data_IF_553413140899
#
_entry.id   IF_553413140899
#
_cell.length_a   1.000
_cell.length_b   1.000
_cell.length_c   1.000
_cell.angle_alpha   90.00
_cell.angle_beta   90.00
_cell.angle_gamma   90.00
#
_symmetry.space_group_name_H-M   'P 1'
#
loop_
_entity.id
_entity.type
_entity.pdbx_description
1 polymer ?
#
# COMPACT_ATOMS: atom_id res chain seq x y z
N UNK A 1 -33.30 28.14 -2.14
CA UNK A 1 -32.61 27.46 -1.25
C UNK A 1 -31.86 25.67 -1.24
N UNK A 2 -32.69 25.41 -1.89
CA UNK A 2 -32.93 23.42 -2.39
C UNK A 2 -31.73 23.60 -3.53
N UNK A 3 -31.66 24.23 -4.32
CA UNK A 3 -30.53 24.15 -4.94
C UNK A 3 -28.74 23.94 -5.14
N UNK A 4 -29.09 25.21 -3.94
CA UNK A 4 -27.73 25.04 -3.46
C UNK A 4 -27.06 24.10 -2.14
N UNK A 5 -28.25 23.30 -1.66
CA UNK A 5 -27.94 22.47 -0.94
C UNK A 5 -27.77 20.96 -1.75
N UNK A 6 -28.07 20.83 -2.69
CA UNK A 6 -28.17 19.89 -3.97
C UNK A 6 -26.59 19.93 -4.50
N UNK A 7 -26.89 20.91 -5.08
CA UNK A 7 -25.20 21.30 -5.56
C UNK A 7 -23.78 21.20 -4.72
N UNK A 8 -23.71 21.77 -3.31
CA UNK A 8 -23.41 21.20 -1.92
C UNK A 8 -23.12 19.89 -1.68
N UNK A 9 -23.87 18.95 -1.76
CA UNK A 9 -24.29 17.52 -1.85
C UNK A 9 -23.30 16.86 -2.69
N UNK A 10 -23.40 17.33 -4.38
CA UNK A 10 -23.11 16.64 -5.50
C UNK A 10 -21.42 16.81 -4.87
N UNK A 11 -20.98 18.16 -5.04
CA UNK A 11 -19.56 18.60 -4.70
C UNK A 11 -18.74 17.74 -3.47
N UNK A 12 -19.76 17.45 -2.56
CA UNK A 12 -19.18 16.78 -1.14
C UNK A 12 -19.04 15.63 -2.37
N UNK A 13 -19.30 14.54 -2.82
CA UNK A 13 -19.32 13.62 -3.12
C UNK A 13 -18.32 13.70 -4.28
N UNK A 14 -18.45 14.47 -5.14
CA UNK A 14 -17.17 14.36 -5.62
C UNK A 14 -15.91 14.35 -5.73
N UNK A 15 -15.75 15.36 -4.28
CA UNK A 15 -14.30 15.89 -3.77
C UNK A 15 -14.18 14.56 -3.24
N UNK A 16 -15.22 13.71 -2.63
CA UNK A 16 -14.83 12.59 -1.63
C UNK A 16 -14.13 11.23 -2.51
N UNK A 17 -15.08 11.15 -3.86
CA UNK A 17 -14.51 10.43 -4.71
C UNK A 17 -13.25 10.23 -4.97
N UNK A 18 -12.57 11.99 -5.05
CA UNK A 18 -11.28 12.50 -6.04
C UNK A 18 -9.98 11.87 -4.57
N UNK A 19 -10.68 12.36 -3.63
CA UNK A 19 -9.63 11.92 -2.61
C UNK A 19 -9.36 10.82 -2.12
N UNK A 20 -10.85 9.77 -2.19
CA UNK A 20 -10.30 8.30 -2.08
C UNK A 20 -9.26 8.16 -3.19
N UNK A 21 -9.67 7.88 -4.49
CA UNK A 21 -8.53 7.43 -5.89
C UNK A 21 -7.47 8.48 -5.32
N UNK A 22 -7.14 9.32 -5.13
CA UNK A 22 -5.54 9.80 -4.70
C UNK A 22 -5.22 9.36 -3.76
N UNK A 23 -6.10 9.12 -2.66
CA UNK A 23 -5.32 8.85 -1.35
C UNK A 23 -5.15 6.77 -2.15
N UNK A 24 -5.63 5.97 -2.51
CA UNK A 24 -5.20 4.87 -3.87
C UNK A 24 -4.23 4.84 -4.09
N UNK A 25 -3.48 6.17 -4.87
CA UNK A 25 -2.89 5.90 -6.02
C UNK A 25 -1.69 6.29 -4.85
N UNK A 26 -1.75 7.19 -3.77
CA UNK A 26 -0.69 7.37 -2.75
C UNK A 26 -0.17 6.35 -2.19
N UNK A 27 -0.64 4.97 -1.50
CA UNK A 27 -0.99 4.57 -1.47
C UNK A 27 -0.20 3.31 -2.38
N UNK A 28 -0.18 3.11 -3.39
CA UNK A 28 0.46 2.15 -4.64
C UNK A 28 1.49 2.65 -4.34
N UNK A 29 1.73 4.22 -4.86
CA UNK A 29 3.61 4.51 -4.75
C UNK A 29 4.40 4.69 -3.85
N UNK A 30 3.60 4.41 -2.40
CA UNK A 30 4.65 4.28 -0.90
C UNK A 30 4.99 2.90 -1.26
N UNK A 31 3.75 2.18 -1.51
CA UNK A 31 4.21 0.37 -1.26
C UNK A 31 5.18 0.42 -2.69
N UNK A 32 5.05 1.00 -3.47
CA UNK A 32 5.84 0.18 -4.34
C UNK A 32 7.09 1.10 -4.20
N UNK A 33 7.47 2.30 -3.40
CA UNK A 33 8.80 2.82 -3.50
C UNK A 33 9.62 2.21 -2.10
N UNK A 34 8.84 1.55 -1.00
CA UNK A 34 9.00 0.84 0.10
C UNK A 34 10.00 -0.12 -0.64
N UNK A 35 9.59 -0.77 -1.67
CA UNK A 35 9.67 -2.30 -2.34
C UNK A 35 11.02 -1.83 -3.15
N UNK A 36 11.00 -1.02 -3.84
CA UNK A 36 12.66 -0.84 -4.26
C UNK A 36 13.30 -0.59 -3.41
N UNK A 37 13.56 0.44 -2.46
CA UNK A 37 14.54 0.23 -1.19
C UNK A 37 15.02 -0.81 -0.46
N UNK A 38 14.47 -2.34 -0.43
CA UNK A 38 14.32 -3.49 -0.36
C UNK A 38 15.42 -3.93 -1.16
N UNK A 39 15.41 -3.74 -2.01
CA UNK A 39 16.39 -4.20 -3.27
C UNK A 39 17.92 -3.80 -3.29
N UNK A 40 18.67 -4.07 -3.23
CA UNK A 40 19.94 -3.75 -4.19
C UNK A 40 19.86 -2.56 -4.36
N UNK A 41 20.93 -1.66 -4.64
CA UNK A 41 20.81 0.29 -5.33
C UNK A 41 21.19 -0.37 -6.54
N UNK A 42 22.22 -1.12 -7.32
CA UNK A 42 22.77 -1.54 -7.87
C UNK A 42 21.74 -2.09 -9.79
N UNK A 43 20.25 -2.49 -8.81
CA UNK A 43 19.17 -2.86 -9.85
C UNK A 43 18.69 -1.63 -9.90
N UNK A 44 18.37 -0.94 -10.60
CA UNK A 44 17.79 0.30 -11.13
C UNK A 44 16.40 0.01 -11.73
N UNK A 45 15.66 -0.50 -10.62
CA UNK A 45 13.61 -0.93 -11.24
C UNK A 45 13.25 0.11 -11.11
N UNK A 46 13.69 0.31 -12.65
CA UNK A 46 12.54 1.91 -12.98
C UNK A 46 10.83 1.20 -13.16
N UNK A 47 10.79 0.21 -13.40
CA UNK A 47 9.23 -0.45 -13.92
C UNK A 47 8.84 -1.21 -12.38
N UNK A 48 7.49 -1.35 -12.70
CA UNK A 48 6.84 -2.12 -11.90
C UNK A 48 6.91 -3.48 -12.30
N UNK A 49 6.88 -4.44 -13.73
CA UNK A 49 7.34 -5.44 -13.81
C UNK A 49 8.20 -6.40 -13.51
N UNK A 50 9.74 -5.04 -13.50
CA UNK A 50 10.60 -5.48 -12.68
C UNK A 50 10.60 -5.51 -11.61
N UNK A 51 10.33 -4.80 -10.93
CA UNK A 51 10.01 -4.96 -9.29
C UNK A 51 9.30 -6.23 -9.04
N UNK A 52 8.52 -6.21 -9.45
CA UNK A 52 7.64 -8.15 -9.32
C UNK A 52 8.40 -8.90 -9.41
N UNK A 53 9.36 -8.92 -10.85
CA UNK A 53 9.87 -10.22 -10.94
C UNK A 53 11.08 -10.49 -9.66
N UNK A 54 11.91 -9.21 -9.14
CA UNK A 54 12.47 -9.47 -8.61
C UNK A 54 11.93 -9.86 -7.24
N UNK A 55 10.90 -9.24 -6.80
CA UNK A 55 10.64 -9.41 -5.98
C UNK A 55 9.95 -11.01 -5.44
N UNK A 56 9.46 -11.72 -6.80
CA UNK A 56 8.69 -12.90 -6.70
C UNK A 56 10.23 -14.19 -7.43
N UNK A 57 11.58 -13.62 -7.18
CA UNK A 57 12.75 -14.11 -7.77
C UNK A 57 13.53 -14.44 -6.28
N UNK A 58 13.09 -13.71 -5.29
CA UNK A 58 13.68 -13.67 -3.54
C UNK A 58 12.69 -15.28 -2.94
N UNK A 59 13.59 -15.66 -2.00
CA UNK A 59 13.40 -16.99 -1.49
C UNK A 59 12.73 -16.60 -0.52
N UNK A 60 11.71 -17.39 -0.34
CA UNK A 60 10.56 -16.93 0.86
C UNK A 60 11.39 -17.03 2.52
N UNK A 61 11.04 -16.69 3.21
CA UNK A 61 11.73 -16.63 4.48
C UNK A 61 11.39 -17.60 5.10
N UNK A 62 12.14 -18.44 5.63
CA UNK A 62 11.84 -19.58 5.96
C UNK A 62 12.33 -19.29 7.85
N UNK A 63 11.32 -19.46 8.20
CA UNK A 63 11.21 -19.66 10.03
C UNK A 63 10.52 -21.11 10.53
N UNK A 64 11.36 -21.59 10.87
CA UNK A 64 10.81 -22.71 11.53
C UNK A 64 9.73 -22.17 12.80
N UNK A 65 8.41 -22.94 13.24
CA UNK A 65 7.19 -22.56 13.59
C UNK A 65 7.57 -23.29 14.87
N UNK A 66 8.69 -24.08 15.46
CA UNK A 66 8.85 -24.15 16.66
C UNK A 66 10.09 -22.64 17.37
N UNK A 67 10.56 -22.05 16.55
CA UNK A 67 10.85 -20.79 16.80
C UNK A 67 10.10 -19.49 17.40
N UNK A 68 8.78 -20.01 16.78
CA UNK A 68 7.81 -18.83 16.84
C UNK A 68 7.12 -18.91 18.38
N UNK A 69 6.85 -18.38 19.05
CA UNK A 69 6.47 -17.88 20.15
C UNK A 69 4.69 -17.12 20.18
N UNK A 70 3.20 -17.78 20.63
CA UNK A 70 2.92 -17.23 20.53
C UNK A 70 2.09 -16.65 22.46
N UNK A 71 2.42 -15.00 21.99
CA UNK A 71 1.82 -14.48 23.39
C UNK A 71 0.76 -13.64 23.19
N UNK A 72 0.17 -13.95 24.70
CA UNK A 72 -1.23 -13.62 24.66
C UNK A 72 -0.76 -12.00 25.61
N UNK A 73 -1.35 -10.76 24.64
CA UNK A 73 -0.89 -9.45 24.81
C UNK A 73 -2.38 -9.40 26.34
N UNK A 74 -2.96 -9.57 26.37
CA UNK A 74 -3.76 -9.16 27.52
C UNK A 74 -4.37 -10.51 28.75
N UNK A 75 -3.70 -11.76 28.69
CA UNK A 75 -3.91 -12.87 29.89
C UNK A 75 -2.86 -11.99 31.11
N UNK A 76 -2.96 -11.51 31.97
CA UNK A 76 -2.38 -11.56 33.59
C UNK A 76 -2.60 -12.71 34.08
#
# INVERSE_FOLDING_TARGET
DLILLLLCQQLKWLYSVIVQKHARLLRELRTVAYFRQCLPSEQNIDKYKELAYALAAHPPYEISISKVKVVHLHCQ
#
